data_IF_297118227200
#
_entry.id   IF_297118227200
#
_cell.length_a   1.000
_cell.length_b   1.000
_cell.length_c   1.000
_cell.angle_alpha   90.00
_cell.angle_beta   90.00
_cell.angle_gamma   90.00
#
_symmetry.space_group_name_H-M   'P 1'
#
loop_
_entity.id
_entity.type
_entity.pdbx_description
1 polymer ?
#
# COMPACT_ATOMS: atom_id res chain seq x y z
N UNK A 1 -12.00 -6.17 -16.38
CA UNK A 1 -11.42 -5.30 -15.97
C UNK A 1 -10.67 -3.89 -16.50
N UNK A 2 -10.10 -3.97 -17.36
CA UNK A 2 -9.79 -2.61 -18.49
C UNK A 2 -11.21 -1.61 -18.36
N UNK A 3 -12.34 -2.30 -18.99
CA UNK A 3 -13.80 -1.70 -19.42
C UNK A 3 -14.10 -1.35 -18.05
N UNK A 4 -14.41 -2.37 -17.56
CA UNK A 4 -14.93 -2.17 -15.88
C UNK A 4 -14.49 -0.92 -15.58
N UNK A 5 -12.66 -1.29 -14.90
CA UNK A 5 -11.93 -0.05 -14.42
C UNK A 5 -12.62 1.48 -15.33
N UNK A 6 -12.98 1.48 -16.24
CA UNK A 6 -13.14 2.84 -16.95
C UNK A 6 -14.82 3.14 -16.40
N UNK A 7 -15.62 2.36 -16.29
CA UNK A 7 -17.12 2.52 -15.46
C UNK A 7 -17.12 2.48 -14.52
N UNK A 8 -16.22 2.50 -13.37
CA UNK A 8 -15.86 2.13 -12.20
C UNK A 8 -15.36 4.09 -12.45
N UNK A 9 -15.03 4.30 -13.07
CA UNK A 9 -13.99 5.76 -13.36
C UNK A 9 -15.13 6.68 -13.68
N UNK A 10 -16.30 6.22 -14.49
CA UNK A 10 -17.17 7.09 -14.64
C UNK A 10 -18.43 7.04 -13.62
N UNK A 11 -18.14 6.28 -12.59
CA UNK A 11 -18.94 5.91 -11.55
C UNK A 11 -18.38 6.85 -10.65
N UNK A 12 -17.73 6.46 -10.34
CA UNK A 12 -16.64 7.33 -9.50
C UNK A 12 -17.08 9.51 -9.43
N UNK A 13 -16.54 9.63 -10.91
CA UNK A 13 -16.69 10.79 -10.98
C UNK A 13 -18.11 11.78 -11.10
N UNK A 14 -19.47 10.82 -11.68
CA UNK A 14 -20.40 11.25 -11.31
C UNK A 14 -20.84 11.13 -9.79
N UNK A 15 -20.39 10.06 -8.76
CA UNK A 15 -20.80 10.16 -7.37
C UNK A 15 -20.52 11.51 -6.70
N UNK A 16 -19.28 12.36 -7.13
CA UNK A 16 -18.90 13.30 -6.28
C UNK A 16 -18.67 14.66 -7.86
N UNK A 17 -20.41 14.38 -8.71
CA UNK A 17 -20.89 15.51 -9.33
C UNK A 17 -19.87 16.40 -10.18
N UNK A 18 -19.08 15.18 -10.31
CA UNK A 18 -18.05 15.68 -11.94
C UNK A 18 -18.70 15.64 -13.06
N UNK A 19 -18.77 16.39 -13.90
CA UNK A 19 -19.51 16.65 -15.55
C UNK A 19 -18.52 16.68 -16.15
N UNK A 20 -17.12 17.60 -15.59
CA UNK A 20 -15.99 17.81 -16.44
C UNK A 20 -15.44 18.06 -15.88
N UNK A 21 -13.55 17.70 -16.08
CA UNK A 21 -12.31 17.83 -15.20
C UNK A 21 -11.66 18.19 -16.11
N UNK A 22 -11.13 19.70 -14.94
CA UNK A 22 -10.21 20.57 -16.34
C UNK A 22 -10.85 21.17 -17.54
N UNK A 23 -12.12 21.46 -17.43
CA UNK A 23 -12.72 21.44 -18.77
C UNK A 23 -13.04 20.22 -20.00
N UNK A 24 -12.36 19.15 -19.38
CA UNK A 24 -12.55 18.24 -20.66
C UNK A 24 -14.12 17.28 -20.06
N UNK A 25 -14.98 17.37 -20.91
CA UNK A 25 -16.02 16.58 -20.74
C UNK A 25 -16.05 14.43 -20.18
N UNK A 26 -17.00 13.99 -19.11
CA UNK A 26 -16.70 12.77 -18.80
C UNK A 26 -16.35 12.15 -19.57
N UNK A 27 -17.03 12.27 -21.00
CA UNK A 27 -17.73 11.00 -22.00
C UNK A 27 -16.15 11.37 -22.55
N UNK A 28 -15.66 12.26 -22.81
CA UNK A 28 -14.17 12.31 -23.82
C UNK A 28 -13.23 11.45 -23.17
N UNK A 29 -12.91 12.17 -21.30
CA UNK A 29 -12.21 11.36 -20.20
C UNK A 29 -12.31 9.68 -20.82
N UNK A 30 -13.46 9.25 -20.77
CA UNK A 30 -13.42 7.96 -21.09
C UNK A 30 -12.66 7.51 -21.95
N UNK A 31 -13.45 8.06 -23.23
CA UNK A 31 -12.81 7.58 -24.29
C UNK A 31 -11.29 7.63 -24.69
N UNK A 32 -10.35 8.80 -23.89
CA UNK A 32 -9.28 9.27 -23.82
C UNK A 32 -8.50 7.94 -23.07
N UNK A 33 -8.88 7.54 -21.74
CA UNK A 33 -8.80 6.40 -20.89
C UNK A 33 -9.00 4.78 -21.98
N UNK A 34 -9.72 5.10 -22.35
CA UNK A 34 -9.70 4.14 -22.88
C UNK A 34 -8.81 3.30 -24.17
N UNK A 35 -8.56 4.43 -24.79
CA UNK A 35 -7.20 4.24 -26.10
C UNK A 35 -5.70 4.42 -25.19
N UNK A 36 -5.45 4.70 -24.15
CA UNK A 36 -4.53 5.17 -23.10
C UNK A 36 -4.63 3.35 -22.58
N UNK A 37 -5.97 2.63 -22.07
CA UNK A 37 -5.10 1.05 -21.79
C UNK A 37 -5.40 0.43 -23.18
N UNK A 38 -6.09 0.37 -24.26
CA UNK A 38 -5.64 -0.43 -25.67
C UNK A 38 -4.71 -0.44 -25.61
N UNK A 39 -4.00 0.86 -25.87
CA UNK A 39 -2.54 0.69 -26.52
C UNK A 39 -1.56 0.94 -25.92
N UNK A 40 -1.67 0.02 -24.78
CA UNK A 40 -0.62 -0.17 -24.17
C UNK A 40 0.40 -1.58 -24.83
N UNK A 41 1.08 -1.25 -25.16
CA UNK A 41 2.55 -1.70 -26.23
C UNK A 41 3.49 -1.94 -25.39
N UNK A 42 4.81 -2.88 -25.45
CA UNK A 42 5.85 -2.76 -25.31
C UNK A 42 7.03 -3.92 -25.97
N UNK A 43 8.21 -3.67 -25.97
CA UNK A 43 8.76 -4.66 -26.61
C UNK A 43 9.79 -5.22 -25.86
N UNK A 44 10.11 -6.70 -25.60
CA UNK A 44 10.79 -7.46 -24.61
C UNK A 44 11.81 -8.26 -25.57
N UNK A 45 12.54 -8.66 -25.69
CA UNK A 45 13.35 -9.23 -26.92
C UNK A 45 12.78 -9.31 -27.90
N UNK A 46 13.19 -7.78 -28.25
CA UNK A 46 12.82 -7.79 -30.18
C UNK A 46 11.45 -8.48 -30.12
N UNK A 47 10.27 -8.87 -29.65
CA UNK A 47 8.75 -9.11 -29.58
C UNK A 47 7.74 -7.72 -29.18
N UNK A 48 6.88 -7.39 -29.57
CA UNK A 48 6.17 -6.77 -29.35
C UNK A 48 4.97 -7.92 -28.42
N UNK A 49 4.30 -7.17 -27.30
CA UNK A 49 3.41 -7.30 -26.26
C UNK A 49 2.26 -6.21 -26.01
N UNK A 50 0.99 -6.73 -25.92
CA UNK A 50 0.31 -5.88 -25.41
C UNK A 50 -0.61 -6.53 -24.34
N UNK A 51 -0.67 -5.47 -23.32
CA UNK A 51 -1.33 -5.57 -21.94
C UNK A 51 -2.67 -6.01 -22.43
N UNK A 52 -3.33 -6.93 -21.91
CA UNK A 52 -4.65 -7.06 -21.62
C UNK A 52 -5.28 -7.20 -20.63
N UNK A 53 -4.43 -7.13 -19.73
CA UNK A 53 -5.19 -7.45 -18.40
C UNK A 53 -4.52 -6.11 -17.44
N UNK A 54 -4.95 -5.34 -16.92
CA UNK A 54 -4.38 -3.96 -15.85
C UNK A 54 -3.56 -2.82 -16.91
N UNK A 55 -2.95 -2.20 -16.32
CA UNK A 55 -2.48 -0.91 -16.96
C UNK A 55 -1.11 -1.32 -17.22
N UNK A 56 -0.36 0.40 -17.48
CA UNK A 56 0.81 0.10 -17.73
C UNK A 56 1.89 0.40 -15.92
N UNK A 57 2.55 -0.45 -15.45
CA UNK A 57 2.96 -0.08 -14.55
C UNK A 57 4.22 1.17 -14.51
N UNK A 58 4.25 2.08 -13.14
CA UNK A 58 4.80 3.32 -13.27
C UNK A 58 4.14 4.67 -14.13
N UNK A 59 2.93 4.35 -14.54
CA UNK A 59 2.15 5.19 -15.53
C UNK A 59 1.39 5.92 -14.29
N UNK A 60 1.40 7.08 -14.39
CA UNK A 60 0.53 7.95 -12.62
C UNK A 60 -1.20 7.40 -13.31
N UNK A 61 -1.39 7.14 -14.65
CA UNK A 61 -3.04 7.27 -14.34
C UNK A 61 -3.25 5.83 -14.60
N UNK A 62 -2.43 4.71 -14.11
CA UNK A 62 -2.93 3.39 -14.51
C UNK A 62 -3.09 3.44 -12.81
N UNK A 63 -2.24 4.49 -12.15
CA UNK A 63 -2.39 4.10 -10.17
C UNK A 63 -3.68 4.57 -9.86
N UNK A 64 -3.87 6.02 -10.88
CA UNK A 64 -5.09 6.89 -9.95
C UNK A 64 -6.38 5.77 -10.49
N UNK A 65 -6.19 5.38 -11.80
CA UNK A 65 -7.43 3.93 -12.24
C UNK A 65 -7.34 2.75 -10.73
N UNK A 66 -5.97 2.29 -10.69
CA UNK A 66 -6.25 1.44 -9.51
C UNK A 66 -6.66 1.73 -8.53
N UNK A 67 -6.41 3.13 -8.11
CA UNK A 67 -7.21 3.57 -7.03
C UNK A 67 -8.57 3.83 -6.29
N UNK A 68 -9.35 4.27 -8.01
CA UNK A 68 -9.99 4.44 -8.03
C UNK A 68 -11.68 2.88 -8.35
N UNK A 69 -10.21 1.86 -8.67
CA UNK A 69 -11.16 0.63 -8.90
C UNK A 69 -11.26 -0.07 -7.25
N UNK A 70 -10.13 0.28 -6.26
CA UNK A 70 -9.88 -0.02 -5.14
C UNK A 70 -11.32 0.52 -3.96
N UNK A 71 -11.23 2.11 -4.84
CA UNK A 71 -12.41 2.74 -4.13
C UNK A 71 -13.61 2.12 -4.11
N UNK A 72 -14.24 1.55 -5.36
CA UNK A 72 -15.13 0.38 -5.06
C UNK A 72 -15.01 -0.61 -4.27
N UNK A 73 -14.35 -1.35 -4.76
CA UNK A 73 -14.11 -2.66 -4.01
C UNK A 73 -14.24 -2.39 -2.52
N UNK A 74 -13.30 -1.65 -1.73
CA UNK A 74 -13.48 -1.42 -0.32
C UNK A 74 -14.66 -0.86 0.24
N UNK A 75 -15.34 -0.20 -0.48
CA UNK A 75 -16.84 0.65 -0.30
C UNK A 75 -17.34 0.30 1.15
N UNK A 76 -17.72 -1.18 1.06
CA UNK A 76 -18.60 -2.20 1.99
C UNK A 76 -17.73 -2.29 3.54
N UNK A 77 -15.80 -2.67 3.01
CA UNK A 77 -15.77 -2.70 3.97
C UNK A 77 -15.01 -1.76 5.16
N UNK A 78 -14.79 -0.38 4.14
CA UNK A 78 -14.54 0.75 4.91
C UNK A 78 -16.00 1.31 5.64
N UNK A 79 -16.81 1.04 4.83
CA UNK A 79 -18.29 1.28 6.07
C UNK A 79 -18.63 0.45 7.25
N UNK A 80 -18.46 -0.62 6.99
CA UNK A 80 -18.49 -1.12 8.36
C UNK A 80 -17.62 -1.37 9.19
N UNK A 81 -16.15 -1.08 8.68
CA UNK A 81 -15.19 -0.40 9.96
C UNK A 81 -15.57 0.98 10.45
N UNK A 82 -15.53 1.76 9.48
CA UNK A 82 -16.37 3.27 10.17
C UNK A 82 -17.44 3.60 10.89
N UNK A 83 -18.53 2.11 10.65
CA UNK A 83 -19.49 2.08 11.52
C UNK A 83 -19.67 1.54 13.00
N UNK A 84 -18.45 0.83 13.08
CA UNK A 84 -17.53 0.38 14.27
C UNK A 84 -16.54 1.14 14.96
N UNK A 85 -16.58 2.24 14.20
CA UNK A 85 -15.24 3.08 14.95
C UNK A 85 -13.59 2.54 14.98
N UNK A 86 -13.63 1.52 13.92
CA UNK A 86 -12.38 0.89 13.37
C UNK A 86 -11.57 1.97 12.83
N UNK A 87 -9.84 1.15 13.10
CA UNK A 87 -8.85 1.83 12.38
C UNK A 87 -8.59 1.27 10.81
N UNK A 88 -9.11 1.85 9.86
CA UNK A 88 -8.61 1.21 8.35
C UNK A 88 -7.72 2.20 7.89
N UNK A 89 -6.64 1.94 6.89
CA UNK A 89 -5.12 2.02 6.25
C UNK A 89 -5.26 1.28 5.30
N UNK A 90 -5.34 2.26 3.51
CA UNK A 90 -4.61 1.58 2.59
C UNK A 90 -3.67 1.89 2.05
N UNK A 91 -2.28 1.33 1.64
CA UNK A 91 -1.36 2.22 1.07
C UNK A 91 -1.19 1.17 -0.20
N UNK A 92 -1.92 1.68 -1.39
CA UNK A 92 -1.85 1.14 -2.58
C UNK A 92 -2.47 -0.57 -2.69
N UNK A 93 -1.97 -1.57 -2.63
CA UNK A 93 -1.69 -3.10 -2.38
C UNK A 93 -2.11 -3.32 -0.86
N UNK A 94 -1.56 -2.78 -0.16
CA UNK A 94 -1.20 -2.97 1.63
C UNK A 94 -2.47 -2.58 2.12
N UNK A 95 -3.20 -3.57 3.00
CA UNK A 95 -4.60 -2.87 3.80
C UNK A 95 -4.49 -3.28 5.48
N UNK A 96 -4.69 -2.28 6.00
CA UNK A 96 -4.24 -2.53 7.50
C UNK A 96 -5.64 -2.26 8.47
N UNK A 97 -6.18 -3.07 9.26
CA UNK A 97 -7.43 -2.24 9.66
C UNK A 97 -7.79 -3.05 11.25
N UNK A 98 -8.00 -2.69 11.80
CA UNK A 98 -8.62 -2.86 13.69
C UNK A 98 -10.06 -3.69 13.57
N UNK A 99 -10.71 -4.36 14.26
CA UNK A 99 -11.74 -5.27 14.73
C UNK A 99 -11.76 -5.53 16.08
N UNK A 100 -13.33 -5.15 16.53
CA UNK A 100 -13.48 -5.83 18.08
C UNK A 100 -14.26 -6.93 17.71
N UNK A 101 -14.89 -7.33 16.25
CA UNK A 101 -15.78 -8.29 16.06
C UNK A 101 -14.98 -9.75 16.32
N UNK A 102 -15.71 -11.03 16.15
CA UNK A 102 -15.24 -12.10 16.58
C UNK A 102 -14.49 -12.58 15.17
N UNK A 103 -13.48 -13.80 15.37
CA UNK A 103 -12.47 -14.09 13.93
C UNK A 103 -13.40 -14.64 12.97
N UNK A 104 -14.45 -14.48 13.57
CA UNK A 104 -15.48 -15.49 12.66
C UNK A 104 -16.33 -14.68 11.55
N UNK A 105 -16.34 -13.35 11.79
CA UNK A 105 -16.99 -12.44 11.70
C UNK A 105 -16.11 -11.41 10.58
N UNK A 106 -15.04 -11.31 11.57
CA UNK A 106 -13.58 -10.69 10.39
C UNK A 106 -13.83 -12.05 9.05
N UNK A 107 -13.13 -13.25 9.43
CA UNK A 107 -13.17 -13.78 8.31
C UNK A 107 -14.10 -13.80 7.27
N UNK A 108 -15.36 -14.14 7.67
CA UNK A 108 -16.76 -13.87 6.67
C UNK A 108 -16.56 -12.77 5.88
N UNK A 109 -16.41 -11.37 6.05
CA UNK A 109 -16.26 -9.77 5.69
C UNK A 109 -15.29 -9.80 4.56
N UNK A 110 -14.14 -10.61 5.21
CA UNK A 110 -12.57 -11.13 3.95
C UNK A 110 -13.16 -11.88 2.78
N UNK A 111 -13.99 -12.80 3.17
CA UNK A 111 -14.17 -13.55 1.70
C UNK A 111 -15.24 -13.03 1.42
N UNK A 112 -16.00 -12.28 1.94
CA UNK A 112 -17.04 -11.39 1.18
C UNK A 112 -16.28 -10.57 0.02
N UNK A 113 -15.44 -9.94 0.82
CA UNK A 113 -14.07 -8.72 0.04
C UNK A 113 -13.66 -10.07 -1.36
N UNK A 114 -12.95 -10.54 -0.82
CA UNK A 114 -12.56 -11.96 -1.87
C UNK A 114 -13.08 -12.55 -3.19
N UNK A 115 -14.45 -12.22 -2.33
CA UNK A 115 -15.59 -12.50 -4.09
C UNK A 115 -16.04 -11.27 -4.64
N UNK A 116 -15.58 -10.58 -4.44
CA UNK A 116 -15.95 -9.01 -4.91
C UNK A 116 -15.44 -9.07 -6.61
N UNK A 117 -14.00 -9.51 -6.82
CA UNK A 117 -13.62 -9.89 -7.96
C UNK A 117 -12.45 -10.98 -8.21
N UNK A 118 -12.95 -11.59 -9.66
CA UNK A 118 -12.27 -12.93 -9.64
C UNK A 118 -10.66 -12.76 -9.74
N UNK A 119 -10.08 -11.65 -10.40
CA UNK A 119 -8.71 -11.23 -10.06
C UNK A 119 -7.96 -10.44 -9.32
N UNK A 120 -8.97 -10.71 -8.12
CA UNK A 120 -8.47 -9.82 -6.26
C UNK A 120 -8.81 -10.64 -5.45
N UNK A 121 -7.73 -11.06 -4.95
CA UNK A 121 -7.37 -12.00 -4.03
C UNK A 121 -6.75 -11.39 -2.69
N UNK A 122 -7.17 -10.92 -1.46
CA UNK A 122 -6.39 -10.68 -0.54
C UNK A 122 -5.62 -11.95 0.35
N UNK A 123 -4.53 -11.33 0.73
CA UNK A 123 -3.94 -12.53 1.50
C UNK A 123 -4.08 -11.60 2.92
N UNK A 124 -4.58 -12.45 3.81
CA UNK A 124 -4.87 -11.74 5.09
C UNK A 124 -3.88 -12.67 6.17
N UNK A 125 -3.61 -11.66 6.93
CA UNK A 125 -2.96 -12.19 8.58
C UNK A 125 -3.40 -11.39 9.57
N UNK A 126 -3.96 -12.12 10.29
CA UNK A 126 -4.58 -12.29 11.42
C UNK A 126 -4.28 -12.07 13.27
N UNK A 127 -3.68 -11.35 13.58
CA UNK A 127 -3.47 -11.45 14.92
C UNK A 127 -3.11 -10.52 16.07
N UNK A 128 -2.57 -10.34 17.17
CA UNK A 128 -2.43 -9.68 18.28
C UNK A 128 -1.25 -8.38 17.79
N UNK A 129 -0.97 -8.85 16.73
CA UNK A 129 0.31 -7.57 16.27
C UNK A 129 0.29 -8.06 14.35
N UNK A 130 0.43 -7.00 13.64
CA UNK A 130 1.04 -7.20 12.10
C UNK A 130 1.49 -5.84 11.34
N UNK A 131 2.27 -6.43 10.70
CA UNK A 131 2.94 -5.65 10.14
C UNK A 131 2.04 -4.50 9.14
N UNK A 132 2.59 -3.31 8.97
CA UNK A 132 2.25 -2.62 7.81
C UNK A 132 2.62 -2.18 6.81
N UNK A 133 3.31 -1.90 6.04
CA UNK A 133 4.85 -1.03 5.69
C UNK A 133 6.17 -1.59 6.67
N UNK A 134 6.25 -0.40 6.85
CA UNK A 134 7.69 -0.56 7.84
C UNK A 134 7.09 -0.80 9.24
N UNK A 135 6.16 -0.37 9.83
CA UNK A 135 5.76 -0.51 11.26
C UNK A 135 5.06 -1.86 11.69
N UNK A 136 5.21 -2.41 12.75
CA UNK A 136 5.23 -3.49 13.65
C UNK A 136 3.64 -2.45 14.25
N UNK A 137 2.49 -2.81 14.43
CA UNK A 137 1.84 -2.57 14.78
C UNK A 137 1.01 -3.61 16.08
N UNK A 138 1.21 -3.69 17.24
CA UNK A 138 0.52 -4.61 18.22
C UNK A 138 -0.61 -3.90 18.94
N UNK A 139 -1.45 -4.50 19.33
CA UNK A 139 -2.42 -4.20 20.67
C UNK A 139 -2.30 -5.06 21.60
N UNK A 140 -1.63 -4.34 23.20
CA UNK A 140 -1.61 -4.25 23.79
C UNK A 140 -2.94 -3.72 24.88
N UNK A 141 -4.06 -5.21 24.76
CA UNK A 141 -5.12 -4.78 25.58
C UNK A 141 -6.18 -3.43 25.51
N UNK A 142 -6.15 -3.14 24.00
CA UNK A 142 -7.03 -2.11 23.68
C UNK A 142 -5.97 -0.43 22.96
N UNK A 143 -4.55 -0.69 23.58
CA UNK A 143 -3.99 0.26 23.40
C UNK A 143 -2.80 -0.15 22.02
N UNK A 144 -3.01 0.44 21.02
CA UNK A 144 -1.99 -0.13 20.28
C UNK A 144 -0.62 0.90 20.04
N UNK A 145 0.22 0.06 20.15
CA UNK A 145 1.84 0.45 20.36
C UNK A 145 2.58 -0.07 18.83
N UNK A 146 3.08 0.85 18.32
CA UNK A 146 3.53 0.67 16.70
C UNK A 146 5.19 0.60 17.07
N UNK A 147 6.03 -0.11 16.53
CA UNK A 147 7.38 -0.17 16.46
C UNK A 147 8.52 0.27 14.97
N UNK A 148 9.27 -0.07 14.88
CA UNK A 148 10.44 -0.69 13.81
C UNK A 148 10.07 -2.07 13.20
N UNK A 149 9.16 -2.28 11.84
CA UNK A 149 9.20 -3.47 11.24
C UNK A 149 10.54 -4.18 10.16
N UNK A 150 10.96 -5.38 10.96
CA UNK A 150 12.09 -5.47 10.19
C UNK A 150 11.67 -6.90 9.27
N UNK A 151 11.54 -6.61 7.65
CA UNK A 151 11.30 -8.33 7.53
C UNK A 151 12.25 -9.11 6.94
N UNK A 152 12.05 -10.58 8.01
CA UNK A 152 12.96 -11.61 7.46
C UNK A 152 13.49 -11.66 6.82
N UNK A 153 13.38 -11.28 5.61
CA UNK A 153 14.27 -11.32 4.45
C UNK A 153 14.77 -10.30 4.29
N UNK A 154 14.79 -8.99 4.77
CA UNK A 154 15.36 -7.58 4.61
C UNK A 154 16.88 -8.45 5.11
N UNK A 155 17.83 -8.52 4.23
CA UNK A 155 19.36 -8.43 4.09
C UNK A 155 19.81 -7.41 5.26
N UNK A 156 20.59 -7.02 6.36
CA UNK A 156 20.59 -5.70 7.19
C UNK A 156 21.60 -5.31 6.45
N UNK A 157 22.04 -5.04 5.11
CA UNK A 157 22.61 -4.42 4.25
C UNK A 157 22.71 -3.19 4.10
N UNK A 158 23.45 -2.31 5.01
CA UNK A 158 23.85 -1.11 4.87
C UNK A 158 25.00 -0.74 3.63
N UNK A 159 24.96 0.75 3.20
CA UNK A 159 26.34 1.03 2.57
C UNK A 159 27.49 1.03 3.07
N UNK A 160 28.29 0.10 2.95
CA UNK A 160 29.40 0.03 3.73
C UNK A 160 30.53 1.39 3.78
N UNK A 161 30.93 1.64 4.59
CA UNK A 161 31.81 2.78 5.11
C UNK A 161 32.97 3.11 4.24
N UNK A 162 33.34 2.03 3.88
CA UNK A 162 34.66 1.61 2.71
C UNK A 162 34.50 2.21 1.39
N UNK A 163 33.47 2.02 0.81
CA UNK A 163 33.14 2.08 -0.38
C UNK A 163 33.21 3.72 -1.01
N UNK A 164 33.03 3.87 -1.78
CA UNK A 164 33.69 5.30 -2.85
C UNK A 164 32.00 6.03 -2.78
N UNK A 165 31.21 6.18 -1.64
CA UNK A 165 29.84 6.64 -1.91
C UNK A 165 30.34 8.32 -0.79
N UNK A 166 30.18 9.47 -1.19
CA UNK A 166 30.05 10.57 -0.65
C UNK A 166 29.74 10.67 0.77
N UNK A 167 30.43 11.40 1.60
CA UNK A 167 29.90 11.40 3.56
C UNK A 167 28.53 11.63 3.70
N UNK A 168 27.92 12.67 2.60
CA UNK A 168 26.57 12.98 2.99
C UNK A 168 25.34 11.78 3.27
N UNK A 169 26.12 10.29 2.34
CA UNK A 169 25.34 9.07 2.14
C UNK A 169 24.94 8.75 3.28
N UNK A 170 26.15 8.44 4.08
CA UNK A 170 26.67 7.48 5.32
C UNK A 170 25.32 8.52 6.69
N UNK A 171 25.38 10.00 6.25
CA UNK A 171 25.17 10.46 7.49
C UNK A 171 23.91 10.28 7.48
N UNK A 172 23.33 10.50 5.76
CA UNK A 172 21.69 10.56 5.62
C UNK A 172 21.44 9.19 6.34
N UNK A 173 22.18 7.41 6.05
CA UNK A 173 21.58 6.51 6.30
C UNK A 173 21.54 6.44 8.00
N UNK A 174 22.11 6.99 8.68
CA UNK A 174 22.13 7.14 10.04
C UNK A 174 21.00 7.83 10.52
N UNK A 175 20.55 9.46 9.92
CA UNK A 175 19.71 10.36 9.81
C UNK A 175 17.91 9.96 9.68
N UNK A 176 18.34 8.88 8.19
CA UNK A 176 17.11 8.06 8.57
C UNK A 176 16.63 7.05 9.11
N UNK A 177 17.73 5.98 9.57
CA UNK A 177 17.33 5.66 10.46
C UNK A 177 17.03 5.92 12.00
N UNK A 178 17.32 6.60 12.38
CA UNK A 178 16.96 7.32 13.42
C UNK A 178 15.60 8.03 13.25
N UNK A 179 15.77 8.86 12.59
CA UNK A 179 14.19 9.42 11.99
C UNK A 179 13.66 8.37 12.13
N UNK A 180 13.19 7.46 11.57
CA UNK A 180 12.51 6.28 11.42
C UNK A 180 12.18 5.73 12.68
N UNK A 181 13.01 5.43 13.61
CA UNK A 181 12.79 4.79 14.84
C UNK A 181 12.06 5.86 15.57
N UNK A 182 12.37 7.14 15.74
CA UNK A 182 11.79 8.40 16.58
C UNK A 182 10.10 8.02 16.26
N UNK A 183 10.04 8.13 14.49
CA UNK A 183 9.05 8.31 14.60
C UNK A 183 7.69 7.34 14.06
N UNK A 184 8.57 5.76 14.17
CA UNK A 184 7.56 4.72 14.19
C UNK A 184 7.50 4.26 16.00
N UNK A 185 7.91 4.48 16.76
CA UNK A 185 7.99 3.56 17.91
C UNK A 185 7.47 4.61 18.82
N UNK A 186 5.90 3.66 19.47
CA UNK A 186 5.94 4.86 20.23
C UNK A 186 5.66 4.43 22.14
N UNK A 187 6.48 3.76 22.26
CA UNK A 187 7.07 3.72 23.51
C UNK A 187 8.60 3.95 23.34
N UNK A 188 9.08 4.58 24.75
CA UNK A 188 10.65 4.65 24.97
C UNK A 188 11.16 3.41 24.38
N UNK A 189 10.57 2.32 25.25
CA UNK A 189 11.22 0.74 25.19
C UNK A 189 11.55 0.14 23.45
N UNK A 190 10.13 1.00 22.99
CA UNK A 190 10.86 0.44 21.51
C UNK A 190 11.43 1.30 20.57
N UNK A 191 11.58 2.38 20.89
CA UNK A 191 12.63 2.69 20.39
C UNK A 191 14.18 2.60 20.29
N UNK A 192 14.37 2.62 22.43
CA UNK A 192 15.49 2.11 22.77
C UNK A 192 16.14 0.74 22.19
N UNK A 193 15.55 -0.47 21.58
CA UNK A 193 15.36 -1.17 21.22
C UNK A 193 15.75 -1.37 19.77
N UNK A 194 14.92 -0.49 18.86
CA UNK A 194 15.77 -0.19 17.81
C UNK A 194 16.88 0.33 17.13
N UNK A 195 17.00 1.26 18.60
CA UNK A 195 18.47 1.76 19.06
C UNK A 195 19.40 0.69 18.62
N UNK A 196 19.00 0.00 19.38
CA UNK A 196 20.05 -1.32 19.69
C UNK A 196 20.15 -2.50 18.30
N UNK A 197 18.85 -2.45 17.60
CA UNK A 197 19.58 -3.19 16.58
C UNK A 197 20.44 -2.54 15.80
N UNK A 198 19.68 -0.83 15.50
CA UNK A 198 20.51 -0.22 14.60
C UNK A 198 21.62 -0.18 14.88
N UNK A 199 22.54 0.09 16.11
CA UNK A 199 23.75 -0.51 16.19
C UNK A 199 24.63 -1.70 15.84
N UNK A 200 23.99 -2.66 16.19
CA UNK A 200 24.26 -3.96 15.82
C UNK A 200 24.32 -4.11 14.50
N UNK A 201 23.16 -3.40 13.73
CA UNK A 201 23.64 -3.24 12.04
C UNK A 201 24.54 -2.62 11.81
N UNK A 202 24.79 -1.58 12.31
CA UNK A 202 26.21 -0.65 11.55
C UNK A 202 27.28 -1.75 11.61
N UNK A 203 27.89 -1.59 13.37
CA UNK A 203 29.10 -3.10 13.64
C UNK A 203 29.02 -4.38 12.68
N UNK A 204 27.82 -4.90 11.80
CA UNK A 204 28.23 -5.92 11.40
C UNK A 204 28.63 -5.85 9.96
N UNK A 205 28.20 -4.42 9.49
CA UNK A 205 28.54 -3.91 7.88
C UNK A 205 29.92 -3.57 7.81
N UNK A 206 31.00 -3.31 8.91
CA UNK A 206 31.94 -2.92 8.88
C UNK A 206 32.39 -1.06 9.10
#
# INVERSE_FOLDING_TARGET
>A
PQEESLDILIEFLLQYDYQKVQNIPIDIIRKLALIFINENVFVYEKKFYRRVIGGAMGSAFTLTLANIFMWKWEKQLVHRLKVSNEIYGRCVDDIFFTSNDSLESIDQMLDEANNFHPNIKLVRQIGRSAPFLDVLIENRKGTLITSVYHKEAAEPYVVPFGSNHPDHVFRNTVDTAITRAVRYSTAVSEFEEEIRQMKLMFVYNG
#
